data_IF_496883614554
#
_entry.id   IF_496883614554
#
_cell.length_a   1.000
_cell.length_b   1.000
_cell.length_c   1.000
_cell.angle_alpha   90.00
_cell.angle_beta   90.00
_cell.angle_gamma   90.00
#
_symmetry.space_group_name_H-M   'P 1'
#
loop_
_entity.id
_entity.type
_entity.pdbx_description
1 polymer ?
#
# COMPACT_ATOMS: atom_id res chain seq x y z
N UNK A 1 3.08 -12.31 14.96
CA UNK A 1 2.95 -13.68 13.37
C UNK A 1 3.99 -14.38 13.24
N UNK A 2 4.13 -15.62 13.17
CA UNK A 2 5.00 -16.26 12.20
C UNK A 2 5.42 -16.12 10.86
N UNK A 3 6.10 -16.60 10.67
CA UNK A 3 6.93 -15.50 9.14
C UNK A 3 6.07 -16.25 8.16
N UNK A 4 5.98 -17.81 8.12
CA UNK A 4 5.18 -18.57 7.34
C UNK A 4 3.26 -18.38 7.13
N UNK A 5 2.74 -17.47 8.07
CA UNK A 5 1.81 -17.34 8.07
C UNK A 5 1.90 -15.89 7.17
N UNK A 6 2.25 -15.15 7.00
CA UNK A 6 2.54 -14.09 6.06
C UNK A 6 2.79 -14.44 4.52
N UNK A 7 3.68 -15.16 4.48
CA UNK A 7 3.49 -15.76 2.77
C UNK A 7 2.55 -15.82 1.58
N UNK A 8 1.34 -16.56 2.41
CA UNK A 8 0.27 -16.81 1.76
C UNK A 8 -0.78 -15.45 1.24
N UNK A 9 -0.50 -14.72 2.40
CA UNK A 9 -1.60 -13.28 2.43
C UNK A 9 -0.22 -12.05 1.13
N UNK A 10 0.88 -12.15 1.47
CA UNK A 10 1.96 -11.61 0.42
C UNK A 10 1.26 -11.67 -1.06
N UNK A 11 1.53 -13.30 -1.05
CA UNK A 11 0.97 -13.83 -2.66
C UNK A 11 -0.13 -13.20 -3.02
N UNK A 12 -1.14 -13.67 -2.10
CA UNK A 12 -2.84 -13.27 -2.26
C UNK A 12 -2.67 -11.47 -3.05
N UNK A 13 -2.03 -10.62 -2.32
CA UNK A 13 -1.61 -9.54 -2.32
C UNK A 13 -1.42 -8.97 -3.57
N UNK A 14 0.07 -9.90 -3.73
CA UNK A 14 0.58 -9.40 -5.26
C UNK A 14 -0.48 -10.14 -6.21
N UNK A 15 -0.87 -11.17 -6.18
CA UNK A 15 -1.88 -11.42 -7.22
C UNK A 15 -2.81 -10.58 -7.08
N UNK A 16 -3.86 -9.87 -6.29
CA UNK A 16 -4.69 -8.81 -6.05
C UNK A 16 -4.26 -7.30 -6.90
N UNK A 17 -2.70 -7.12 -6.85
CA UNK A 17 -2.30 -6.09 -7.36
C UNK A 17 -2.14 -6.12 -8.76
N UNK A 18 -1.64 -7.32 -9.24
CA UNK A 18 -1.88 -7.16 -10.79
C UNK A 18 -3.18 -7.55 -11.29
N UNK A 19 -3.97 -8.00 -10.77
CA UNK A 19 -5.69 -8.14 -11.36
C UNK A 19 -6.03 -7.07 -11.13
N UNK A 20 -5.74 -5.81 -10.03
CA UNK A 20 -6.37 -5.07 -9.97
C UNK A 20 -6.07 -3.76 -11.01
N UNK A 21 -4.71 -4.30 -11.34
CA UNK A 21 -3.60 -3.05 -12.52
C UNK A 21 -4.49 -3.63 -13.53
N UNK A 22 -4.25 -4.85 -14.22
CA UNK A 22 -4.83 -4.79 -15.24
C UNK A 22 -6.76 -4.50 -15.31
N UNK A 23 -6.71 -4.58 -14.28
CA UNK A 23 -8.98 -4.31 -14.75
C UNK A 23 -8.78 -2.56 -14.78
N UNK A 24 -7.62 -2.11 -13.80
CA UNK A 24 -7.90 -0.59 -13.85
C UNK A 24 -7.52 0.24 -15.04
N UNK A 25 -6.32 -0.53 -16.22
CA UNK A 25 -6.00 -0.48 -17.60
C UNK A 25 -7.17 -0.74 -18.53
N UNK A 26 -7.84 -1.56 -18.10
CA UNK A 26 -9.06 -2.25 -19.57
C UNK A 26 -10.05 -0.69 -18.57
N UNK A 27 -10.30 -0.36 -17.60
CA UNK A 27 -11.36 0.60 -17.30
C UNK A 27 -11.07 2.07 -17.92
N UNK A 28 -9.67 2.28 -18.22
CA UNK A 28 -9.17 3.59 -18.91
C UNK A 28 -9.47 3.30 -20.69
N UNK A 29 -9.71 2.44 -20.96
CA UNK A 29 -9.91 2.07 -22.82
C UNK A 29 -11.75 1.94 -22.40
N UNK A 30 -12.76 1.72 -21.30
CA UNK A 30 -13.69 1.54 -21.17
C UNK A 30 -14.18 -0.04 -21.31
N UNK A 31 -13.15 -0.88 -21.56
CA UNK A 31 -13.38 -2.80 -21.70
C UNK A 31 -13.56 -2.78 -20.09
N UNK A 32 -13.64 -3.93 -19.82
CA UNK A 32 -13.59 -5.04 -18.43
C UNK A 32 -12.98 -6.32 -19.11
N UNK A 33 -11.83 -6.69 -18.41
CA UNK A 33 -11.08 -7.95 -18.39
C UNK A 33 -11.41 -8.59 -17.18
N UNK A 34 -12.25 -8.57 -16.49
CA UNK A 34 -12.21 -9.15 -15.47
C UNK A 34 -13.73 -9.63 -15.79
N UNK A 35 -14.38 -10.84 -15.48
CA UNK A 35 -15.72 -11.36 -15.50
C UNK A 35 -16.49 -10.36 -14.27
N UNK A 36 -17.88 -10.35 -14.07
CA UNK A 36 -18.52 -9.44 -12.88
C UNK A 36 -17.95 -10.60 -11.40
N UNK A 37 -17.99 -12.09 -11.59
CA UNK A 37 -17.24 -12.73 -10.30
C UNK A 37 -16.15 -13.11 -10.08
N UNK A 38 -15.34 -12.77 -10.93
CA UNK A 38 -13.67 -12.48 -10.76
C UNK A 38 -12.95 -10.77 -10.53
N UNK A 39 -13.71 -10.24 -10.45
CA UNK A 39 -14.07 -8.61 -10.07
C UNK A 39 -14.53 -8.53 -8.39
N UNK A 40 -15.65 -9.52 -8.01
CA UNK A 40 -16.20 -9.30 -6.41
C UNK A 40 -15.30 -10.22 -5.94
N UNK A 41 -14.40 -11.25 -6.30
CA UNK A 41 -13.10 -11.68 -5.61
C UNK A 41 -12.12 -10.93 -5.50
N UNK A 42 -11.90 -10.08 -6.13
CA UNK A 42 -10.92 -8.39 -5.91
C UNK A 42 -11.09 -8.05 -4.63
N UNK A 43 -12.39 -7.72 -4.61
CA UNK A 43 -12.61 -6.73 -3.68
C UNK A 43 -12.85 -7.55 -2.46
N UNK A 44 -13.34 -9.01 -2.53
CA UNK A 44 -13.60 -9.83 -1.08
C UNK A 44 -11.96 -10.15 -0.78
N UNK A 45 -10.74 -10.56 -2.18
CA UNK A 45 -9.69 -10.24 -1.40
C UNK A 45 -9.54 -8.88 -0.43
N UNK A 46 -9.67 -7.99 -1.04
CA UNK A 46 -9.42 -6.68 -0.11
C UNK A 46 -10.16 -7.08 1.38
N UNK A 47 -10.64 -7.30 2.10
CA UNK A 47 -11.38 -7.88 3.17
C UNK A 47 -10.28 -8.91 3.84
N UNK A 48 -10.45 -9.93 3.09
CA UNK A 48 -9.48 -11.36 3.37
C UNK A 48 -7.69 -10.57 4.02
N UNK A 49 -7.46 -9.61 2.93
CA UNK A 49 -6.24 -9.51 3.37
C UNK A 49 -5.91 -8.21 4.26
N UNK A 50 -7.07 -7.12 4.53
CA UNK A 50 -7.08 -6.57 5.51
C UNK A 50 -6.52 -7.05 6.99
N UNK A 51 -7.19 -8.24 7.21
CA UNK A 51 -6.81 -8.42 8.22
C UNK A 51 -5.34 -8.95 8.93
N UNK A 52 -4.92 -9.69 8.27
CA UNK A 52 -3.56 -9.66 8.29
C UNK A 52 -2.55 -8.42 8.37
N UNK A 53 -3.15 -7.43 7.35
CA UNK A 53 -2.15 -6.50 7.22
C UNK A 53 -2.39 -5.51 8.43
N UNK A 54 -3.37 -5.75 8.80
CA UNK A 54 -3.77 -4.81 10.30
C UNK A 54 -3.10 -5.81 11.72
N UNK A 55 -2.90 -7.07 11.64
CA UNK A 55 -1.98 -7.58 12.26
C UNK A 55 -0.49 -7.79 12.54
N UNK A 56 0.21 -7.15 10.93
CA UNK A 56 1.61 -6.60 10.81
C UNK A 56 1.70 -5.26 11.30
N UNK A 57 0.61 -4.70 10.99
CA UNK A 57 0.70 -3.33 11.42
C UNK A 57 1.06 -3.26 12.55
N UNK A 58 0.00 -3.75 13.75
CA UNK A 58 0.08 -3.97 14.95
C UNK A 58 1.53 -4.52 15.44
N UNK A 59 1.90 -5.38 14.95
CA UNK A 59 3.23 -5.94 15.28
C UNK A 59 4.51 -5.02 14.94
N UNK A 60 4.47 -4.35 13.92
CA UNK A 60 5.15 -3.81 13.38
C UNK A 60 5.65 -2.12 14.47
N UNK A 61 4.08 -1.71 14.85
CA UNK A 61 4.15 -0.58 15.60
C UNK A 61 4.56 -0.72 16.88
N UNK A 62 4.22 -2.00 17.28
CA UNK A 62 4.47 -2.35 18.87
C UNK A 62 4.33 -1.51 19.99
N UNK A 63 4.75 -1.36 21.05
CA UNK A 63 4.11 -0.55 22.40
C UNK A 63 4.49 1.03 21.80
N UNK A 64 5.37 1.64 20.87
CA UNK A 64 5.29 3.00 20.15
C UNK A 64 4.48 3.24 19.86
N UNK A 65 3.90 4.32 20.62
CA UNK A 65 2.27 5.04 20.62
C UNK A 65 2.34 5.81 19.17
N UNK A 66 3.81 5.85 18.41
CA UNK A 66 3.97 6.62 17.05
C UNK A 66 3.27 5.91 15.63
N UNK A 67 1.78 6.04 15.27
CA UNK A 67 1.20 5.67 13.94
C UNK A 67 1.72 6.49 12.95
N UNK A 68 3.24 6.24 13.17
CA UNK A 68 3.84 7.25 11.83
C UNK A 68 4.04 5.94 10.64
N UNK A 69 3.45 6.21 9.37
CA UNK A 69 3.54 5.28 8.15
C UNK A 69 4.65 4.80 7.82
N UNK A 70 5.82 6.16 8.22
CA UNK A 70 7.44 5.80 7.99
C UNK A 70 7.92 4.78 8.72
N UNK A 71 7.26 4.34 9.98
CA UNK A 71 8.40 3.35 10.84
C UNK A 71 7.19 1.95 10.30
N UNK A 72 6.42 1.85 9.74
CA UNK A 72 5.55 0.74 9.62
C UNK A 72 6.12 0.34 8.46
N UNK A 73 6.74 1.40 6.99
CA UNK A 73 7.36 1.10 6.24
C UNK A 73 8.92 0.97 6.32
N UNK A 74 9.20 0.63 7.38
CA UNK A 74 11.10 0.91 7.52
C UNK A 74 12.18 0.24 6.70
N UNK A 75 11.55 -1.44 6.77
CA UNK A 75 12.41 -2.22 6.38
C UNK A 75 11.37 -2.37 4.94
N UNK A 76 10.62 -1.74 4.01
CA UNK A 76 10.59 -2.06 2.61
C UNK A 76 11.75 -0.91 2.24
N UNK A 77 12.02 -1.72 0.36
CA UNK A 77 12.63 -0.63 0.28
C UNK A 77 12.36 0.70 -0.81
N UNK A 78 13.60 1.88 -0.53
CA UNK A 78 13.16 3.05 -0.76
C UNK A 78 11.98 3.20 -2.41
N UNK A 79 12.15 2.50 -3.19
CA UNK A 79 11.22 2.48 -4.36
C UNK A 79 9.99 2.04 -4.29
N UNK A 80 9.73 0.92 -3.35
CA UNK A 80 8.10 0.60 -3.13
C UNK A 80 7.18 1.31 -2.15
N UNK A 81 8.13 2.38 -1.53
CA UNK A 81 7.55 3.34 -0.67
C UNK A 81 7.12 4.46 -1.31
N UNK A 82 8.01 4.92 -2.11
CA UNK A 82 7.40 6.14 -3.54
C UNK A 82 6.62 5.43 -3.98
N UNK A 83 6.22 4.10 -4.60
CA UNK A 83 5.28 3.53 -5.65
C UNK A 83 3.55 3.48 -5.14
N UNK A 84 3.81 3.16 -3.69
CA UNK A 84 3.07 3.33 -2.28
C UNK A 84 1.73 4.31 -2.64
N UNK A 85 3.00 5.33 -1.98
CA UNK A 85 2.47 7.35 -2.07
C UNK A 85 1.93 7.47 -3.33
N UNK A 86 2.84 7.22 -4.48
CA UNK A 86 1.90 7.63 -5.67
C UNK A 86 1.25 7.00 -6.38
N UNK A 87 0.67 5.82 -5.93
CA UNK A 87 -0.34 4.95 -6.20
C UNK A 87 -1.75 5.59 -5.08
N UNK A 88 -1.46 5.82 -3.69
CA UNK A 88 -2.40 6.35 -2.98
C UNK A 88 -2.71 7.84 -3.08
N UNK A 89 -1.52 8.53 -3.71
CA UNK A 89 -2.05 10.12 -4.30
C UNK A 89 -3.03 10.14 -5.73
N UNK A 90 -2.48 8.89 -6.72
CA UNK A 90 -3.08 8.53 -7.93
C UNK A 90 -4.78 8.09 -7.37
N UNK A 91 -5.12 7.06 -6.56
CA UNK A 91 -6.33 6.55 -6.15
C UNK A 91 -7.08 8.15 -5.71
N UNK A 92 -6.83 8.64 -4.77
CA UNK A 92 -7.28 9.90 -4.70
C UNK A 92 -7.75 10.76 -5.78
N UNK A 93 -6.44 11.61 -6.58
CA UNK A 93 -6.90 11.95 -7.67
C UNK A 93 -8.36 11.39 -8.37
N UNK A 94 -7.90 9.81 -8.77
CA UNK A 94 -9.35 9.34 -9.51
C UNK A 94 -10.85 9.37 -8.50
N UNK A 95 -10.49 9.33 -7.38
CA UNK A 95 -11.62 9.30 -6.55
C UNK A 95 -12.41 10.82 -6.62
N UNK A 96 -11.61 11.96 -6.22
CA UNK A 96 -12.24 13.38 -6.55
C UNK A 96 -12.80 13.98 -8.13
N UNK A 97 -11.96 13.00 -9.03
CA UNK A 97 -12.06 12.94 -10.67
C UNK A 97 -13.43 12.44 -10.84
N UNK A 98 -13.94 11.52 -10.29
CA UNK A 98 -15.07 10.65 -10.72
C UNK A 98 -16.31 10.27 -9.67
N UNK A 99 -15.98 10.92 -8.39
CA UNK A 99 -17.19 10.69 -7.56
C UNK A 99 -17.77 12.49 -7.18
N UNK A 100 -18.57 12.31 -7.19
CA UNK A 100 -19.24 14.01 -7.51
C UNK A 100 -19.25 14.79 -5.84
N UNK A 101 -17.90 14.16 -5.29
CA UNK A 101 -17.28 15.04 -4.34
C UNK A 101 -17.14 16.36 -4.61
N UNK A 102 -16.79 16.89 -5.63
CA UNK A 102 -16.89 18.35 -6.32
C UNK A 102 -17.98 18.86 -6.44
N UNK A 103 -18.88 19.62 -5.47
CA UNK A 103 -19.61 20.12 -6.47
C UNK A 103 -19.26 20.73 -7.75
N UNK A 104 -19.77 20.16 -8.45
CA UNK A 104 -20.04 20.57 -10.30
C UNK A 104 -20.46 22.56 -9.55
N UNK A 105 -19.37 23.40 -10.25
CA UNK A 105 -20.20 24.32 -10.68
C UNK A 105 -21.36 24.66 -11.33
N UNK A 106 -22.33 23.88 -11.40
CA UNK A 106 -23.66 23.62 -11.66
C UNK A 106 -24.22 25.23 -11.46
N UNK A 107 -24.22 25.58 -12.70
CA UNK A 107 -25.43 27.41 -13.05
C UNK A 107 -26.85 26.05 -12.66
N UNK A 108 -27.30 26.60 -11.30
CA UNK A 108 -28.17 26.24 -11.11
C UNK A 108 -29.51 26.33 -12.28
N UNK A 109 -29.88 25.35 -12.95
CA UNK A 109 -30.80 25.06 -13.67
C UNK A 109 -30.90 23.68 -14.28
N UNK A 110 -31.59 22.41 -13.77
CA UNK A 110 -32.43 21.91 -14.14
C UNK A 110 -32.55 20.57 -13.04
N UNK A 111 -33.66 20.48 -12.44
CA UNK A 111 -34.49 19.54 -11.80
C UNK A 111 -34.24 17.94 -12.58
N UNK A 112 -33.10 17.61 -12.88
CA UNK A 112 -33.05 16.16 -13.60
C UNK A 112 -33.20 15.38 -12.46
N UNK A 113 -34.20 14.33 -12.55
CA UNK A 113 -33.72 13.25 -11.69
C UNK A 113 -32.22 12.76 -11.63
N UNK A 114 -32.19 12.05 -10.70
CA UNK A 114 -31.52 11.77 -9.91
C UNK A 114 -31.04 10.43 -10.85
N UNK A 115 -29.79 10.56 -11.68
CA UNK A 115 -29.07 9.82 -12.08
C UNK A 115 -28.50 8.66 -11.90
N UNK A 116 -29.16 7.55 -11.39
CA UNK A 116 -28.95 6.18 -11.23
C UNK A 116 -27.20 6.23 -11.91
N UNK A 117 -26.28 6.63 -11.33
CA UNK A 117 -25.04 5.84 -12.02
C UNK A 117 -24.53 4.52 -11.95
N UNK A 118 -24.31 4.26 -13.46
CA UNK A 118 -24.26 2.63 -13.12
C UNK A 118 -22.95 2.72 -12.10
N UNK A 119 -22.92 1.47 -11.56
CA UNK A 119 -21.46 1.62 -11.49
C UNK A 119 -20.30 0.64 -11.88
N UNK A 120 -21.19 0.14 -13.03
CA UNK A 120 -20.19 -0.30 -14.27
C UNK A 120 -19.81 0.45 -15.10
N UNK A 121 -20.03 2.32 -15.10
CA UNK A 121 -19.63 3.10 -16.10
C UNK A 121 -18.07 3.40 -15.61
N UNK A 122 -17.18 3.13 -16.72
CA UNK A 122 -16.06 3.87 -16.82
C UNK A 122 -15.13 4.69 -15.70
N UNK A 123 -16.30 5.68 -15.42
CA UNK A 123 -15.67 6.48 -14.63
C UNK A 123 -15.71 5.83 -12.68
N UNK A 124 -17.14 5.95 -12.38
CA UNK A 124 -17.16 4.97 -11.34
C UNK A 124 -16.22 4.22 -10.92
N UNK A 125 -15.96 2.87 -12.40
CA UNK A 125 -15.20 1.66 -12.14
C UNK A 125 -13.52 1.88 -12.20
N UNK A 126 -13.53 3.50 -13.10
CA UNK A 126 -11.82 3.66 -12.70
C UNK A 126 -11.29 4.16 -10.98
N UNK A 127 -12.09 4.50 -10.41
CA UNK A 127 -12.30 5.39 -9.06
C UNK A 127 -12.30 4.12 -7.90
N UNK A 128 -12.53 2.95 -8.47
CA UNK A 128 -12.64 1.62 -7.32
C UNK A 128 -11.57 0.79 -7.82
N UNK A 129 -10.93 0.66 -8.95
CA UNK A 129 -10.31 -0.44 -9.48
C UNK A 129 -8.24 1.08 -8.63
N UNK A 130 -8.46 1.95 -8.84
CA UNK A 130 -7.49 2.41 -8.51
C UNK A 130 -7.47 2.71 -7.06
N UNK A 131 -8.26 2.58 -6.37
CA UNK A 131 -8.03 2.19 -4.83
C UNK A 131 -8.50 0.82 -4.37
N UNK A 132 -8.19 -0.50 -5.34
CA UNK A 132 -8.45 -1.52 -4.54
C UNK A 132 -6.68 -1.87 -5.25
N UNK A 133 -6.10 -1.55 -6.30
CA UNK A 133 -4.50 -1.21 -6.85
C UNK A 133 -4.10 -0.78 -5.30
N UNK A 134 -4.13 0.39 -4.95
CA UNK A 134 -3.42 1.05 -3.95
C UNK A 134 -3.24 -0.27 -2.84
N UNK A 135 -4.81 -0.16 -2.46
CA UNK A 135 -4.47 -0.87 -1.18
C UNK A 135 -4.10 -2.47 -1.02
N UNK A 136 -3.83 -2.96 -2.34
CA UNK A 136 -2.74 -4.30 -2.79
C UNK A 136 -1.37 -4.11 -2.51
N UNK A 137 -1.18 -2.66 -3.34
CA UNK A 137 0.35 -1.99 -3.28
C UNK A 137 0.99 -1.87 -1.46
N UNK A 138 0.29 -1.02 -1.18
CA UNK A 138 0.17 -1.16 0.64
C UNK A 138 0.44 -2.33 1.26
N UNK A 139 -0.51 -3.01 0.95
CA UNK A 139 -0.70 -4.30 2.06
C UNK A 139 0.53 -5.46 1.57
N UNK A 140 1.27 -5.65 0.21
CA UNK A 140 2.51 -5.80 -0.04
C UNK A 140 3.54 -4.99 0.39
N UNK A 141 3.38 -3.70 0.67
CA UNK A 141 4.78 -3.17 1.65
C UNK A 141 4.65 -3.48 3.34
N UNK A 142 3.18 -3.48 3.46
CA UNK A 142 3.49 -3.66 5.51
C UNK A 142 3.60 -4.97 4.93
N UNK A 143 3.14 -6.29 4.78
CA UNK A 143 3.10 -7.51 4.71
C UNK A 143 5.27 -7.91 4.88
N UNK A 144 5.78 -7.30 3.40
CA UNK A 144 6.98 -7.18 2.97
C UNK A 144 7.47 -6.75 4.61
N UNK A 145 7.35 -5.47 4.85
CA UNK A 145 7.93 -4.56 5.72
C UNK A 145 8.09 -5.74 7.18
N UNK A 146 6.95 -6.48 7.14
CA UNK A 146 6.73 -7.51 8.60
C UNK A 146 7.53 -8.02 8.66
N UNK A 147 7.62 -9.07 7.41
CA UNK A 147 8.64 -10.06 7.48
C UNK A 147 10.60 -9.73 7.58
N UNK A 148 10.87 -8.49 7.04
CA UNK A 148 12.29 -8.18 6.70
C UNK A 148 12.72 -7.25 8.33
N UNK A 149 11.70 -6.63 8.86
CA UNK A 149 11.75 -5.89 9.98
C UNK A 149 12.96 -6.13 11.29
N UNK A 150 12.71 -7.57 11.62
CA UNK A 150 13.64 -8.29 12.53
C UNK A 150 15.26 -7.72 11.91
N UNK A 151 15.27 -8.54 10.72
CA UNK A 151 16.74 -8.10 10.29
C UNK A 151 17.42 -6.53 10.20
N UNK A 152 15.96 -5.74 9.45
CA UNK A 152 16.73 -4.77 9.42
C UNK A 152 16.67 -3.58 10.83
N UNK A 153 15.79 -4.34 11.70
CA UNK A 153 16.33 -3.51 13.35
C UNK A 153 17.53 -3.97 13.90
N UNK A 154 18.09 -5.27 13.78
CA UNK A 154 19.66 -6.10 13.78
C UNK A 154 20.64 -5.40 13.67
N UNK A 155 20.44 -5.02 12.21
CA UNK A 155 21.24 -4.00 11.07
C UNK A 155 21.53 -2.71 11.45
N UNK A 156 20.38 -2.01 11.55
CA UNK A 156 20.98 -0.56 12.07
C UNK A 156 21.83 0.07 13.42
N UNK A 157 22.97 0.62 12.44
CA UNK A 157 24.27 0.73 12.96
C UNK A 157 24.40 2.15 12.75
N UNK A 158 25.14 3.11 13.82
CA UNK A 158 25.98 4.24 13.48
C UNK A 158 27.30 4.19 12.48
N UNK A 159 27.73 5.48 11.86
CA UNK A 159 28.74 5.40 11.69
C UNK A 159 30.25 4.60 12.08
N UNK A 160 29.80 4.65 13.78
CA UNK A 160 30.59 4.14 14.62
C UNK A 160 30.33 2.29 15.08
N UNK A 161 29.00 2.18 14.41
CA UNK A 161 29.10 0.51 14.65
C UNK A 161 28.16 0.06 16.13
N UNK A 162 27.61 1.30 16.28
CA UNK A 162 26.56 1.00 17.44
C UNK A 162 25.30 0.80 17.38
N UNK A 163 24.69 -0.53 17.77
CA UNK A 163 23.03 -0.08 17.48
C UNK A 163 22.67 1.41 17.44
N UNK A 164 21.37 1.05 17.07
CA UNK A 164 20.49 2.85 17.05
C UNK A 164 18.78 1.59 17.37
N UNK A 165 18.42 1.94 18.36
CA UNK A 165 17.11 1.13 18.40
C UNK A 165 15.83 1.64 17.76
N UNK A 166 15.12 0.98 17.49
CA UNK A 166 14.18 1.14 15.43
C UNK A 166 12.90 2.78 16.03
N UNK A 167 13.23 3.59 17.56
CA UNK A 167 12.55 4.32 17.32
C UNK A 167 13.79 5.76 17.36
N UNK A 168 14.73 5.52 17.25
CA UNK A 168 15.83 6.75 17.08
C UNK A 168 16.39 6.84 15.65
N UNK A 169 16.65 8.16 15.05
CA UNK A 169 17.48 8.15 14.40
C UNK A 169 19.04 8.98 14.51
N UNK A 170 18.92 8.64 15.85
CA UNK A 170 20.53 9.38 15.95
C UNK A 170 21.02 8.15 16.91
N UNK A 171 22.35 7.96 17.01
CA UNK A 171 23.02 7.33 18.33
C UNK A 171 23.02 8.42 19.49
N UNK A 172 22.53 7.45 20.14
CA UNK A 172 22.29 7.96 22.26
C UNK A 172 23.83 8.23 22.49
N UNK A 173 24.93 7.00 22.46
CA UNK A 173 26.21 6.64 22.46
C UNK A 173 26.96 8.31 21.75
N UNK A 174 26.63 8.76 21.03
CA UNK A 174 27.98 9.08 19.86
C UNK A 174 27.16 10.28 19.20
N UNK A 175 25.81 10.50 19.40
CA UNK A 175 25.29 11.81 18.56
C UNK A 175 25.51 11.57 16.93
N UNK A 176 26.04 10.70 16.66
CA UNK A 176 26.04 10.26 15.04
C UNK A 176 24.62 9.71 14.55
N UNK A 177 24.65 10.30 13.01
CA UNK A 177 23.31 9.96 12.74
C UNK A 177 23.16 8.35 11.75
N UNK A 178 22.30 7.78 11.76
CA UNK A 178 21.87 6.74 11.64
C UNK A 178 22.45 6.77 10.12
N UNK A 179 23.25 5.59 9.91
CA UNK A 179 23.85 5.02 8.35
C UNK A 179 22.65 4.69 7.58
N UNK A 180 22.45 4.76 6.34
CA UNK A 180 21.64 3.88 5.42
C UNK A 180 21.81 2.38 5.31
N UNK A 181 21.17 1.65 5.60
CA UNK A 181 21.45 0.31 5.77
C UNK A 181 22.43 0.40 4.18
N UNK A 182 23.71 -0.14 4.13
CA UNK A 182 24.60 -0.41 3.57
C UNK A 182 23.96 -2.04 2.63
N UNK A 183 23.50 -1.51 1.47
CA UNK A 183 23.20 -2.72 0.31
C UNK A 183 24.43 -3.35 0.32
N UNK A 184 24.22 -4.48 1.07
CA UNK A 184 25.60 -5.22 0.88
C UNK A 184 25.89 -5.65 -0.65
N UNK A 185 26.12 -4.99 -1.74
CA UNK A 185 26.19 -6.00 -2.91
C UNK A 185 26.94 -7.72 -2.90
N UNK A 186 26.06 -8.49 -3.27
CA UNK A 186 26.03 -9.53 -3.80
C UNK A 186 25.70 -11.08 -2.49
N UNK A 187 24.06 -10.62 -2.30
CA UNK A 187 23.80 -11.76 -1.88
C UNK A 187 23.12 -12.66 -2.88
N UNK A 188 22.90 -12.58 -4.17
CA UNK A 188 22.07 -13.01 -5.20
C UNK A 188 22.68 -13.93 -5.79
N UNK A 189 23.93 -14.49 -5.90
CA UNK A 189 24.62 -15.54 -6.34
C UNK A 189 24.39 -16.39 -5.44
N UNK A 190 23.55 -17.56 -5.06
CA UNK A 190 23.49 -18.68 -5.12
C UNK A 190 22.78 -19.74 -5.11
#
# INVERSE_FOLDING_TARGET
MKPVLIYPFLAISAVGFILATIEHLTAITGDSFLSPGLRTLVYVGIAIVGIPVAFATRSLVGKTKKHDWRFQLRATPQWMRYTVFVLIVYAVVNMLMFTDLLPATSTFTDKTPQRHEDPNAPGPRRSHTSHAMAFYALAVAILYSALHVREYDRNRRCGNGHLIPPTEDECKLCGAPLMPPVSRPGRFQQ
#
